data_IF_347433054256
#
_entry.id   IF_347433054256
#
_cell.length_a   1.000
_cell.length_b   1.000
_cell.length_c   1.000
_cell.angle_alpha   90.00
_cell.angle_beta   90.00
_cell.angle_gamma   90.00
#
_symmetry.space_group_name_H-M   'P 1'
#
loop_
_entity.id
_entity.type
_entity.pdbx_description
1 polymer ?
#
# COMPACT_ATOMS: atom_id res chain seq x y z
N UNK A 1 -21.29 -7.16 -11.83
CA UNK A 1 -21.24 -6.63 -13.15
C UNK A 1 -20.31 -5.24 -11.36
N UNK A 2 -19.41 -4.91 -12.03
CA UNK A 2 -18.07 -5.30 -12.98
C UNK A 2 -16.91 -5.76 -12.21
N UNK A 3 -16.22 -6.54 -12.65
CA UNK A 3 -15.00 -7.22 -12.24
C UNK A 3 -14.08 -6.59 -12.02
N UNK A 4 -13.84 -5.27 -11.37
CA UNK A 4 -13.24 -4.54 -11.12
C UNK A 4 -11.72 -4.52 -10.13
N UNK A 5 -10.90 -4.77 -10.41
CA UNK A 5 -9.62 -5.00 -9.53
C UNK A 5 -9.54 -4.43 -7.95
N UNK A 6 -10.45 -3.42 -7.94
CA UNK A 6 -10.67 -2.58 -6.54
C UNK A 6 -11.98 -2.16 -6.23
N UNK A 7 -12.12 -2.52 -4.15
CA UNK A 7 -13.39 -2.09 -4.35
C UNK A 7 -13.54 -0.40 -3.81
N UNK A 8 -14.68 -0.04 -3.81
CA UNK A 8 -14.80 1.53 -3.01
C UNK A 8 -15.75 1.49 -2.04
N UNK A 9 -15.03 2.25 -1.08
CA UNK A 9 -15.84 2.03 0.41
C UNK A 9 -16.13 3.86 0.83
N UNK A 10 -17.10 4.25 1.36
CA UNK A 10 -17.47 5.64 1.51
C UNK A 10 -17.70 5.41 3.14
N UNK A 11 -16.40 6.44 3.94
CA UNK A 11 -16.45 7.11 5.22
C UNK A 11 -16.95 8.44 5.29
N UNK A 12 -18.86 8.44 5.08
CA UNK A 12 -19.39 9.49 5.35
C UNK A 12 -18.76 10.73 6.36
N UNK A 13 -18.32 9.64 7.82
CA UNK A 13 -18.33 10.15 9.01
C UNK A 13 -16.75 10.70 8.88
N UNK A 14 -15.92 10.57 7.82
CA UNK A 14 -14.39 11.21 8.23
C UNK A 14 -14.48 11.92 6.65
N UNK A 15 -15.27 12.18 6.22
CA UNK A 15 -15.51 12.32 4.55
C UNK A 15 -14.55 12.16 3.68
N UNK A 16 -14.29 10.51 3.99
CA UNK A 16 -13.47 9.91 3.11
C UNK A 16 -13.50 8.48 2.41
N UNK A 17 -13.06 8.43 0.89
CA UNK A 17 -13.46 7.63 0.26
C UNK A 17 -12.33 6.66 0.32
N UNK A 18 -12.32 5.58 0.34
CA UNK A 18 -11.08 4.47 0.18
C UNK A 18 -11.57 3.41 -1.30
N UNK A 19 -10.31 3.55 -1.44
CA UNK A 19 -10.16 2.73 -3.12
C UNK A 19 -9.52 1.65 -2.83
N UNK A 20 -9.83 0.66 -2.56
CA UNK A 20 -8.61 -0.12 -1.92
C UNK A 20 -8.50 -1.56 -3.18
N UNK A 21 -7.39 -1.02 -4.08
CA UNK A 21 -6.81 -2.25 -5.20
C UNK A 21 -6.32 -3.85 -4.88
N UNK A 22 -6.71 -4.41 -5.16
CA UNK A 22 -6.11 -6.54 -4.89
C UNK A 22 -5.22 -6.45 -5.45
N UNK A 23 -5.04 -5.77 -6.73
CA UNK A 23 -3.79 -6.01 -7.26
C UNK A 23 -2.43 -5.01 -7.57
N UNK A 24 -1.74 -5.10 -8.17
CA UNK A 24 -1.21 -3.64 -8.50
C UNK A 24 -1.66 -2.95 -9.06
N UNK A 25 -1.25 -1.20 -9.17
CA UNK A 25 -2.47 -0.37 -9.37
C UNK A 25 -1.28 -0.70 -10.82
N UNK A 26 -2.38 -0.41 -12.10
CA UNK A 26 -2.09 0.30 -13.33
C UNK A 26 -2.90 1.53 -13.80
N UNK A 27 -2.25 2.37 -14.73
CA UNK A 27 -2.92 3.74 -14.71
C UNK A 27 -4.40 3.89 -15.18
N UNK A 28 -4.86 3.06 -15.77
CA UNK A 28 -6.16 2.44 -16.76
C UNK A 28 -7.11 2.43 -15.36
N UNK A 29 -6.81 1.58 -14.34
CA UNK A 29 -7.26 1.08 -13.53
C UNK A 29 -7.57 2.59 -11.97
N UNK A 30 -5.90 3.18 -12.12
CA UNK A 30 -6.66 4.31 -11.09
C UNK A 30 -7.44 5.45 -12.07
N UNK A 31 -7.38 5.56 -13.43
CA UNK A 31 -8.12 6.59 -13.86
C UNK A 31 -9.61 6.20 -14.05
N UNK A 32 -9.77 5.30 -14.16
CA UNK A 32 -11.11 4.54 -14.06
C UNK A 32 -11.69 4.67 -12.67
N UNK A 33 -11.66 3.95 -11.61
CA UNK A 33 -11.71 4.73 -10.47
C UNK A 33 -12.08 6.14 -9.85
N UNK A 34 -10.60 6.77 -10.30
CA UNK A 34 -10.56 8.54 -9.94
C UNK A 34 -12.01 9.13 -11.05
N UNK A 35 -12.45 8.70 -11.83
CA UNK A 35 -13.62 8.95 -12.96
C UNK A 35 -14.76 8.83 -11.86
N UNK A 36 -14.74 7.70 -11.33
CA UNK A 36 -16.21 7.67 -10.75
C UNK A 36 -15.79 8.14 -9.20
N UNK A 37 -15.19 8.76 -9.06
CA UNK A 37 -14.87 9.94 -7.77
C UNK A 37 -15.01 11.08 -7.83
N UNK A 38 -15.29 11.51 -9.09
CA UNK A 38 -15.63 12.91 -9.64
C UNK A 38 -16.43 13.71 -8.48
N UNK A 39 -17.29 13.68 -7.97
CA UNK A 39 -18.52 14.42 -7.36
C UNK A 39 -17.83 14.43 -5.97
N UNK A 40 -17.47 13.27 -5.59
CA UNK A 40 -16.81 13.13 -3.99
C UNK A 40 -15.59 14.19 -4.11
N UNK A 41 -14.35 14.38 -4.98
CA UNK A 41 -13.18 15.01 -4.76
C UNK A 41 -14.26 16.62 -4.79
N UNK A 42 -15.03 16.91 -5.86
CA UNK A 42 -15.57 18.32 -5.95
C UNK A 42 -16.22 18.65 -4.39
N UNK A 43 -16.68 17.30 -3.79
CA UNK A 43 -17.40 18.06 -2.72
C UNK A 43 -16.13 17.86 -1.45
N UNK A 44 -14.68 17.68 -1.12
CA UNK A 44 -14.13 18.23 -0.79
C UNK A 44 -13.86 17.01 0.13
N UNK A 45 -14.04 15.59 -0.44
CA UNK A 45 -13.82 14.35 0.81
C UNK A 45 -12.47 14.26 0.02
N UNK A 46 -11.13 13.25 0.88
CA UNK A 46 -10.28 13.16 1.06
C UNK A 46 -10.20 11.54 0.06
N UNK A 47 -9.72 11.09 -0.75
CA UNK A 47 -9.47 9.99 -1.67
C UNK A 47 -8.36 8.81 -1.22
N UNK A 48 -8.80 8.27 -0.49
CA UNK A 48 -7.49 7.20 -0.20
C UNK A 48 -7.32 6.07 -1.16
N UNK A 49 -6.09 6.25 -1.75
CA UNK A 49 -5.94 5.18 -2.90
C UNK A 49 -4.68 4.25 -1.65
N UNK A 50 -5.33 2.65 -1.86
CA UNK A 50 -5.10 1.64 -0.59
C UNK A 50 -4.41 0.57 -2.27
N UNK A 51 -3.29 0.30 -1.73
CA UNK A 51 -3.17 -0.96 -2.77
C UNK A 51 -1.52 -1.27 -2.91
N UNK A 52 -0.78 -2.08 -3.70
CA UNK A 52 0.43 -2.55 -3.83
C UNK A 52 1.04 -0.81 -5.17
N UNK A 53 1.47 -0.05 -4.51
CA UNK A 53 1.97 1.42 -5.01
C UNK A 53 3.34 0.96 -4.95
N UNK A 54 3.81 1.31 -6.74
CA UNK A 54 5.18 1.54 -6.69
C UNK A 54 5.31 3.24 -6.96
N UNK A 55 5.67 3.82 -5.75
CA UNK A 55 5.74 5.42 -5.83
C UNK A 55 6.59 6.14 -6.80
N UNK A 56 7.20 4.95 -7.85
CA UNK A 56 8.56 5.92 -8.93
C UNK A 56 8.07 5.59 -10.41
N UNK A 57 6.83 5.20 -10.34
CA UNK A 57 6.17 5.54 -11.66
C UNK A 57 5.92 6.74 -11.83
N UNK A 58 6.52 7.03 -13.33
CA UNK A 58 6.45 8.44 -13.93
C UNK A 58 4.90 9.18 -13.90
N UNK A 59 3.84 8.37 -14.03
CA UNK A 59 2.35 9.02 -13.78
C UNK A 59 2.14 9.37 -12.30
N UNK A 60 2.65 8.69 -11.45
CA UNK A 60 1.72 8.92 -10.11
C UNK A 60 3.20 9.85 -9.72
N UNK A 61 3.76 10.01 -9.92
CA UNK A 61 4.70 11.29 -9.58
C UNK A 61 4.48 12.78 -10.41
N UNK A 62 4.03 12.63 -11.56
CA UNK A 62 3.55 13.79 -12.44
C UNK A 62 2.32 13.99 -11.81
N UNK A 63 1.34 13.32 -10.92
CA UNK A 63 0.12 12.99 -11.09
C UNK A 63 -0.04 14.00 -8.95
N UNK A 64 1.28 13.13 -8.55
CA UNK A 64 1.22 14.21 -7.31
C UNK A 64 1.72 15.21 -6.96
N UNK A 65 2.41 15.89 -8.16
CA UNK A 65 3.33 16.49 -8.15
C UNK A 65 1.92 17.95 -9.35
N UNK A 66 1.48 17.56 -9.55
CA UNK A 66 -0.11 18.42 -9.77
C UNK A 66 -0.60 18.90 -8.99
N UNK A 67 -1.08 17.80 -8.01
CA UNK A 67 -1.96 18.09 -6.81
C UNK A 67 -1.42 18.73 -5.94
N UNK A 68 0.25 18.85 -5.60
CA UNK A 68 1.03 19.75 -5.00
C UNK A 68 1.17 21.16 -5.60
N UNK A 69 1.09 21.46 -7.12
CA UNK A 69 0.93 22.93 -7.17
C UNK A 69 -0.18 23.45 -7.14
N UNK A 70 -1.26 22.64 -6.98
CA UNK A 70 -3.05 23.33 -6.51
C UNK A 70 -3.11 23.34 -5.32
N UNK A 71 -2.23 22.99 -4.09
CA UNK A 71 -2.90 22.72 -2.77
C UNK A 71 -3.56 21.64 -2.49
N UNK A 72 -3.16 20.52 -3.68
CA UNK A 72 -4.46 19.43 -3.34
C UNK A 72 -3.55 18.22 -2.91
N UNK A 73 -2.63 18.36 -2.33
CA UNK A 73 -1.42 17.32 -1.91
C UNK A 73 -2.19 16.11 -1.08
N UNK A 74 -3.30 16.63 0.11
CA UNK A 74 -4.18 15.76 0.95
C UNK A 74 -5.12 15.17 0.28
N UNK A 75 -5.73 16.04 -1.09
CA UNK A 75 -6.99 15.55 -1.47
C UNK A 75 -6.76 14.24 -1.88
N UNK A 76 -5.93 13.33 -2.58
CA UNK A 76 -5.61 12.15 -2.62
C UNK A 76 -4.43 11.35 -2.45
N UNK A 77 -4.61 10.62 -1.27
CA UNK A 77 -3.73 10.24 -0.54
C UNK A 77 -3.23 8.60 -0.97
N UNK A 78 -2.42 8.30 -1.42
CA UNK A 78 -1.37 6.99 -1.66
C UNK A 78 -0.88 5.90 -0.19
N UNK A 79 -1.81 4.56 -0.27
CA UNK A 79 -1.33 4.39 0.99
C UNK A 79 -0.76 2.65 0.59
N UNK A 80 0.62 1.93 0.70
CA UNK A 80 0.75 1.38 0.23
C UNK A 80 0.15 0.26 1.08
N UNK A 81 -0.36 -0.86 0.69
CA UNK A 81 -0.31 -2.44 1.62
C UNK A 81 0.63 -3.19 1.59
N UNK A 82 2.38 -3.09 1.31
CA UNK A 82 3.38 -3.43 1.85
C UNK A 82 3.85 -3.04 3.07
N UNK A 83 3.56 -3.65 4.40
CA UNK A 83 4.09 -3.05 5.53
C UNK A 83 5.68 -3.27 5.51
N UNK A 84 6.36 -3.53 4.41
CA UNK A 84 7.81 -3.58 4.57
C UNK A 84 8.31 -2.83 3.18
N UNK A 85 9.00 -1.71 3.11
CA UNK A 85 10.02 -1.82 1.37
C UNK A 85 10.68 -2.87 1.32
N UNK A 86 11.02 -3.04 -0.24
CA UNK A 86 11.75 -4.59 -0.18
C UNK A 86 13.42 -4.61 0.04
N UNK A 87 13.60 -3.25 0.51
CA UNK A 87 14.90 -3.16 0.78
C UNK A 87 14.99 -3.54 2.58
N UNK A 88 13.68 -3.11 3.41
CA UNK A 88 13.42 -3.48 4.37
C UNK A 88 13.57 -5.00 4.72
N UNK A 89 13.05 -5.76 3.69
CA UNK A 89 12.38 -7.15 3.62
C UNK A 89 14.06 -7.68 3.57
N UNK A 90 14.75 -7.27 2.61
CA UNK A 90 16.13 -7.97 2.37
C UNK A 90 16.63 -8.04 3.86
N UNK A 91 16.70 -6.93 4.51
CA UNK A 91 17.29 -6.45 5.80
C UNK A 91 16.76 -7.79 6.96
N UNK A 92 15.52 -7.65 6.97
CA UNK A 92 14.77 -8.58 7.83
C UNK A 92 15.11 -10.09 7.74
N UNK A 93 15.15 -10.47 6.51
CA UNK A 93 15.31 -12.03 6.24
C UNK A 93 16.48 -11.88 6.35
N UNK A 94 17.84 -11.15 5.70
CA UNK A 94 19.28 -11.74 6.76
C UNK A 94 19.41 -11.84 8.01
N UNK A 95 18.51 -10.62 8.94
CA UNK A 95 18.59 -10.65 10.57
C UNK A 95 17.96 -12.24 10.79
N UNK A 96 16.67 -12.75 9.65
CA UNK A 96 16.55 -13.85 10.41
C UNK A 96 17.28 -14.80 10.03
N UNK A 97 17.86 -14.85 8.93
CA UNK A 97 19.12 -16.20 8.69
C UNK A 97 19.66 -16.29 9.88
N UNK A 98 20.32 -14.75 10.03
CA UNK A 98 21.72 -15.03 11.07
C UNK A 98 21.14 -15.09 12.78
N UNK A 99 20.05 -15.00 12.77
CA UNK A 99 19.25 -15.29 14.21
C UNK A 99 19.45 -16.50 14.31
N UNK A 100 18.61 -17.41 13.36
CA UNK A 100 18.53 -18.84 13.25
C UNK A 100 19.91 -19.93 13.44
N UNK A 101 20.95 -19.25 12.49
CA UNK A 101 22.30 -19.56 12.91
C UNK A 101 22.64 -19.37 14.53
N UNK A 102 22.51 -18.56 14.99
CA UNK A 102 22.68 -18.19 16.65
C UNK A 102 21.79 -19.31 17.37
N UNK A 103 20.85 -20.12 16.87
CA UNK A 103 20.13 -21.09 17.28
C UNK A 103 18.38 -20.58 18.01
N UNK A 104 17.96 -19.26 17.61
CA UNK A 104 16.92 -19.13 18.01
C UNK A 104 15.92 -19.97 17.14
N UNK A 105 15.05 -20.07 18.08
CA UNK A 105 13.71 -20.91 17.51
C UNK A 105 12.61 -19.80 16.45
N UNK A 106 12.31 -20.49 15.48
CA UNK A 106 11.33 -19.06 14.71
C UNK A 106 10.67 -18.65 15.76
N UNK A 107 9.77 -19.01 16.72
CA UNK A 107 8.67 -18.37 17.40
C UNK A 107 9.98 -16.80 18.14
N UNK A 108 11.19 -17.29 18.73
CA UNK A 108 11.41 -16.17 19.58
C UNK A 108 12.02 -15.34 18.13
N UNK A 109 12.28 -15.59 17.07
CA UNK A 109 12.99 -14.84 16.14
C UNK A 109 11.50 -13.41 15.28
N UNK A 110 9.89 -14.47 15.46
CA UNK A 110 9.01 -13.76 15.19
C UNK A 110 8.33 -12.35 16.14
N UNK A 111 8.85 -13.33 17.46
CA UNK A 111 8.82 -11.53 18.54
C UNK A 111 9.97 -10.75 18.70
N UNK A 112 11.39 -11.33 18.42
CA UNK A 112 12.53 -9.89 18.20
C UNK A 112 12.19 -9.47 17.33
N UNK A 113 11.67 -9.71 16.26
CA UNK A 113 11.65 -8.78 14.71
C UNK A 113 10.16 -7.80 14.79
N UNK A 114 9.85 -8.44 15.96
CA UNK A 114 8.16 -8.08 15.23
C UNK A 114 7.36 -8.22 13.88
N UNK A 115 7.30 -10.05 13.69
CA UNK A 115 7.04 -10.16 11.95
C UNK A 115 6.38 -11.55 12.21
N UNK A 116 5.09 -11.54 11.74
CA UNK A 116 3.88 -12.82 11.66
C UNK A 116 5.47 -14.58 11.23
N UNK A 117 4.84 -14.66 12.52
CA UNK A 117 5.52 -16.33 12.62
C UNK A 117 5.30 -16.85 10.83
N UNK A 118 4.25 -16.95 10.37
CA UNK A 118 4.13 -17.69 8.91
C UNK A 118 5.01 -17.21 8.21
N UNK A 119 6.15 -15.50 8.43
CA UNK A 119 6.58 -15.39 7.20
C UNK A 119 7.87 -15.50 7.85
N UNK A 120 8.47 -15.43 8.89
CA UNK A 120 9.24 -16.25 9.70
C UNK A 120 9.23 -17.57 9.30
N UNK A 121 8.89 -18.50 8.84
CA UNK A 121 8.49 -20.06 8.32
C UNK A 121 9.07 -19.79 6.35
N UNK A 122 8.45 -19.20 6.00
CA UNK A 122 8.50 -18.88 4.76
C UNK A 122 9.97 -18.54 4.17
N UNK A 123 10.49 -17.28 5.03
CA UNK A 123 11.78 -16.97 5.00
C UNK A 123 13.03 -18.36 5.01
N UNK A 124 12.71 -18.94 6.02
CA UNK A 124 13.41 -19.61 6.52
C UNK A 124 13.90 -21.26 5.41
N UNK A 125 12.68 -21.00 4.54
CA UNK A 125 12.52 -22.28 3.59
C UNK A 125 12.88 -21.79 2.41
N UNK A 126 13.28 -20.43 2.39
CA UNK A 126 13.66 -20.00 0.50
C UNK A 126 15.43 -19.36 1.21
#
# INVERSE_FOLDING_TARGET
MSNTGYTIEVKSENRTVEVTFASAITLDMLEEALSQLKTFITENFQVKIIGYINREYNYLRAFMLALSLFGNEKRVIFENKAKFRRVERKLMKKQTQELRDKGYTAKQISEKLNIPLKTIYRWLKE
#
